data_IF_012203916442
#
_entry.id   IF_012203916442
#
_cell.length_a   1.000
_cell.length_b   1.000
_cell.length_c   1.000
_cell.angle_alpha   90.00
_cell.angle_beta   90.00
_cell.angle_gamma   90.00
#
_symmetry.space_group_name_H-M   'P 1'
#
loop_
_entity.id
_entity.type
_entity.pdbx_description
1 polymer ?
#
# COMPACT_ATOMS: atom_id res chain seq x y z
N UNK A 1 -0.45 -0.39 -7.10
CA UNK A 1 -0.12 0.05 -5.71
C UNK A 1 -0.27 1.07 -5.22
N UNK A 2 -1.12 1.99 -5.83
CA UNK A 2 -1.73 3.17 -6.17
C UNK A 2 -2.77 3.45 -5.99
N UNK A 3 -3.01 4.70 -5.74
CA UNK A 3 -4.74 5.43 -5.47
C UNK A 3 -5.55 4.81 -6.73
N UNK A 4 -5.11 4.75 -7.90
CA UNK A 4 -5.79 4.11 -9.12
C UNK A 4 -5.78 2.58 -8.87
N UNK A 5 -5.13 1.78 -8.06
CA UNK A 5 -5.40 0.06 -7.92
C UNK A 5 -6.00 0.01 -6.49
N UNK A 6 -6.23 1.37 -5.96
CA UNK A 6 -7.12 0.99 -4.51
C UNK A 6 -8.44 1.36 -5.09
N UNK A 7 -9.03 2.64 -5.55
CA UNK A 7 -9.95 3.25 -6.30
C UNK A 7 -11.01 1.96 -6.94
N UNK A 8 -10.02 1.11 -7.88
CA UNK A 8 -10.42 0.19 -8.51
C UNK A 8 -10.98 -0.78 -7.88
N UNK A 9 -10.35 -1.47 -6.76
CA UNK A 9 -10.77 -2.22 -5.99
C UNK A 9 -11.95 -2.00 -4.93
N UNK A 10 -11.72 -0.48 -4.85
CA UNK A 10 -12.87 0.00 -3.50
C UNK A 10 -14.02 -0.20 -4.77
N UNK A 11 -14.24 -0.05 -5.55
CA UNK A 11 -15.50 0.16 -6.73
C UNK A 11 -15.92 -1.48 -7.14
N UNK A 12 -15.37 -2.45 -6.84
CA UNK A 12 -15.41 -3.68 -7.12
C UNK A 12 -15.87 -4.21 -5.93
N UNK A 13 -15.59 -3.81 -5.06
CA UNK A 13 -16.30 -4.31 -3.62
C UNK A 13 -17.31 -4.35 -3.11
N UNK A 14 -18.12 -5.16 -3.11
CA UNK A 14 -19.95 -5.36 -2.65
C UNK A 14 -20.59 -5.13 -1.77
N UNK A 15 -19.39 -4.73 -0.49
CA UNK A 15 -20.17 -4.50 0.94
C UNK A 15 -19.29 -4.25 1.65
N UNK A 16 -19.34 -3.51 2.57
CA UNK A 16 -18.46 -2.79 3.51
C UNK A 16 -17.72 -3.76 4.32
N UNK A 17 -18.06 -4.43 4.44
CA UNK A 17 -17.06 -5.85 4.83
C UNK A 17 -15.73 -5.93 3.74
N UNK A 18 -15.98 -6.37 2.53
CA UNK A 18 -15.35 -6.24 1.90
C UNK A 18 -14.34 -5.07 1.16
N UNK A 19 -14.76 -3.83 1.75
CA UNK A 19 -14.38 -2.96 1.44
C UNK A 19 -13.29 -2.19 2.70
N UNK A 20 -13.51 -2.57 3.90
CA UNK A 20 -12.36 -2.90 5.02
C UNK A 20 -11.54 -3.93 4.74
N UNK A 21 -11.34 -4.60 3.78
CA UNK A 21 -9.86 -5.49 3.49
C UNK A 21 -9.37 -4.56 2.14
N UNK A 22 -9.58 -3.52 2.21
CA UNK A 22 -8.93 -3.31 1.02
C UNK A 22 -7.99 -2.15 1.57
N UNK A 23 -6.73 -2.35 1.35
CA UNK A 23 -5.51 -1.37 1.90
C UNK A 23 -4.18 -0.96 1.22
N UNK A 24 -3.96 0.16 1.07
CA UNK A 24 -2.67 0.59 0.90
C UNK A 24 -1.19 -0.43 1.30
N UNK A 25 -0.58 -1.22 0.23
CA UNK A 25 0.52 -1.80 0.98
C UNK A 25 1.42 -1.67 1.98
N UNK A 26 1.63 0.30 1.58
CA UNK A 26 2.70 0.94 2.62
C UNK A 26 2.00 1.33 3.49
N UNK A 27 0.91 1.21 4.31
CA UNK A 27 0.25 1.64 5.24
C UNK A 27 0.67 0.59 6.01
N UNK A 28 1.47 -0.84 5.73
CA UNK A 28 1.81 -1.57 6.51
C UNK A 28 3.07 -1.36 6.61
N UNK A 29 3.96 -0.47 6.35
CA UNK A 29 5.01 0.15 6.85
C UNK A 29 5.45 0.97 7.98
N UNK A 30 5.97 0.40 9.06
CA UNK A 30 5.87 1.14 10.36
C UNK A 30 6.25 2.15 10.25
N UNK A 31 7.13 2.86 9.22
CA UNK A 31 7.25 4.20 9.48
C UNK A 31 6.32 5.08 9.12
N UNK A 32 4.66 4.67 8.39
CA UNK A 32 3.95 4.87 7.59
C UNK A 32 2.77 4.87 7.96
N UNK A 33 2.44 3.95 9.33
CA UNK A 33 1.54 3.21 9.71
C UNK A 33 0.23 4.57 10.62
N UNK A 34 1.25 5.87 10.65
CA UNK A 34 0.00 6.78 10.89
C UNK A 34 -0.90 7.47 10.24
N UNK A 35 -0.47 7.22 8.64
CA UNK A 35 -0.66 7.81 7.75
C UNK A 35 -2.38 7.59 7.82
N UNK A 36 -3.31 8.39 7.56
CA UNK A 36 -4.75 7.99 7.21
C UNK A 36 -4.97 7.94 5.92
N UNK A 37 -5.00 7.14 5.44
CA UNK A 37 -5.31 6.39 3.55
C UNK A 37 -6.18 7.48 2.75
N UNK A 38 -7.16 8.29 3.88
CA UNK A 38 -8.50 9.47 3.49
C UNK A 38 -7.52 10.49 3.25
N UNK A 39 -6.59 11.07 4.17
CA UNK A 39 -6.12 12.33 4.12
C UNK A 39 -5.39 12.33 3.06
N UNK A 40 -5.02 13.91 2.78
CA UNK A 40 -3.84 14.74 2.16
C UNK A 40 -2.91 13.82 2.03
N UNK A 41 -2.19 13.29 2.79
CA UNK A 41 -1.22 12.51 2.93
C UNK A 41 -1.12 11.32 2.29
N UNK A 42 -1.96 10.77 2.01
CA UNK A 42 -2.37 9.33 0.99
C UNK A 42 -1.02 9.13 -0.06
N UNK A 43 -0.35 10.00 -0.41
CA UNK A 43 0.39 10.21 -1.55
C UNK A 43 1.68 9.33 -1.07
N UNK A 44 1.82 9.01 -0.32
CA UNK A 44 3.33 9.16 0.51
C UNK A 44 3.10 7.08 0.97
N UNK A 45 2.21 6.53 0.85
CA UNK A 45 1.31 5.69 0.80
C UNK A 45 1.54 4.72 -0.53
N UNK A 46 1.86 5.19 -1.50
CA UNK A 46 1.91 4.96 -2.89
C UNK A 46 3.00 4.13 -3.49
N UNK A 47 3.33 2.57 -3.78
CA UNK A 47 4.42 2.73 -4.57
C UNK A 47 4.54 2.90 -5.74
N UNK A 48 5.24 3.71 -6.54
CA UNK A 48 5.24 4.39 -7.77
C UNK A 48 5.64 2.82 -8.90
N UNK A 49 5.03 3.37 -9.79
CA UNK A 49 5.25 1.89 -10.84
C UNK A 49 6.81 2.29 -11.88
N UNK A 50 7.95 1.59 -11.41
CA UNK A 50 9.01 1.64 -12.16
C UNK A 50 8.69 0.84 -13.52
N UNK A 51 7.85 1.14 -14.34
CA UNK A 51 7.83 0.64 -15.48
C UNK A 51 8.43 1.50 -16.40
N UNK A 52 9.30 1.20 -17.43
CA UNK A 52 9.99 2.09 -18.11
C UNK A 52 11.00 3.12 -17.16
N UNK A 53 11.80 2.59 -16.33
CA UNK A 53 12.35 3.58 -15.42
C UNK A 53 13.39 3.19 -15.47
N UNK A 54 14.34 3.80 -14.50
CA UNK A 54 16.23 2.94 -14.54
C UNK A 54 15.84 1.65 -13.35
N UNK A 55 17.00 1.24 -13.44
CA UNK A 55 17.54 -0.02 -12.43
C UNK A 55 17.15 0.27 -10.51
N UNK A 56 17.51 1.66 -10.54
CA UNK A 56 17.04 2.29 -9.26
C UNK A 56 16.10 2.18 -8.94
N UNK A 57 14.89 2.88 -9.54
CA UNK A 57 13.51 2.82 -9.65
C UNK A 57 13.21 1.53 -8.95
N UNK A 58 13.56 0.42 -9.55
CA UNK A 58 12.80 -0.83 -9.13
C UNK A 58 13.62 -1.46 -7.90
N UNK A 59 14.48 -0.66 -7.59
CA UNK A 59 15.35 -1.12 -6.41
C UNK A 59 14.86 -0.71 -5.53
N UNK A 60 14.25 1.35 -5.59
CA UNK A 60 13.67 1.67 -4.60
C UNK A 60 12.32 0.96 -3.83
N UNK A 61 11.34 0.48 -5.60
CA UNK A 61 9.84 0.24 -4.92
C UNK A 61 10.25 -1.38 -4.44
N UNK A 62 11.20 -2.19 -4.71
CA UNK A 62 11.74 -3.13 -3.89
C UNK A 62 11.76 -2.91 -2.88
N UNK A 63 12.55 -2.10 -2.47
CA UNK A 63 12.88 -1.67 -0.75
C UNK A 63 11.33 -1.26 0.10
N UNK A 64 10.40 -0.32 -1.05
CA UNK A 64 9.56 -0.31 -0.06
C UNK A 64 8.24 -1.12 -0.01
N UNK A 65 8.47 -1.96 -0.95
CA UNK A 65 7.62 -3.49 -1.06
C UNK A 65 8.29 -4.08 0.45
N UNK A 66 9.77 -4.16 0.34
CA UNK A 66 9.64 -5.24 1.95
C UNK A 66 9.55 -4.92 2.80
N UNK A 67 9.98 -3.42 3.46
CA UNK A 67 9.22 -2.80 4.47
C UNK A 67 7.66 -2.82 4.60
N UNK A 68 7.26 -2.68 3.72
CA UNK A 68 6.15 -3.33 4.21
C UNK A 68 5.31 -4.30 4.42
N UNK A 69 5.83 -4.94 3.63
CA UNK A 69 5.56 -6.71 4.08
C UNK A 69 6.16 -7.01 4.85
N UNK A 70 7.23 -7.07 6.11
CA UNK A 70 7.83 -7.17 7.26
C UNK A 70 6.37 -6.89 8.27
N UNK A 71 5.87 -5.89 7.92
CA UNK A 71 5.12 -5.09 8.99
C UNK A 71 4.01 -5.78 8.31
N UNK A 72 3.51 -6.26 7.18
CA UNK A 72 1.79 -7.07 6.76
C UNK A 72 2.04 -8.16 7.78
N UNK A 73 3.83 -8.92 7.36
CA UNK A 73 3.58 -10.12 8.08
C UNK A 73 3.36 -10.14 9.77
N UNK A 74 3.60 -9.42 10.60
CA UNK A 74 3.56 -9.10 11.80
C UNK A 74 2.19 -8.78 12.53
N UNK A 75 0.97 -8.03 11.83
CA UNK A 75 0.01 -7.52 11.95
C UNK A 75 -0.76 -9.23 11.07
N UNK A 76 -0.33 -9.86 10.48
CA UNK A 76 -1.40 -11.51 10.09
C UNK A 76 -1.18 -12.26 10.88
N UNK A 77 0.31 -11.88 12.25
CA UNK A 77 0.89 -13.03 12.84
C UNK A 77 -0.36 -12.94 14.91
N UNK A 78 -0.66 -11.57 14.28
CA UNK A 78 -1.32 -11.30 15.54
C UNK A 78 -2.90 -11.72 14.92
N UNK A 79 -3.65 -12.05 14.07
CA UNK A 79 -4.79 -12.49 13.98
C UNK A 79 -5.22 -14.26 14.72
#
# INVERSE_FOLDING_TARGET
MDANNFSKVIQLASDEESRSKVFYLRSFDPSLSAIDPTSAQFSDLEVPDPYNQSIEAYEETLFMIERAVDGLLQELSRQ
#
